data_IF_671519040559
#
_entry.id   IF_671519040559
#
_cell.length_a   1.000
_cell.length_b   1.000
_cell.length_c   1.000
_cell.angle_alpha   90.00
_cell.angle_beta   90.00
_cell.angle_gamma   90.00
#
_symmetry.space_group_name_H-M   'P 1'
#
loop_
_entity.id
_entity.type
_entity.pdbx_description
1 polymer ?
#
# COMPACT_ATOMS: atom_id res chain seq x y z
N UNK A 1 -6.21 -5.45 1.13
CA UNK A 1 -7.00 -6.24 2.40
C UNK A 1 -7.32 -4.45 2.70
N UNK A 2 -8.53 -4.69 3.72
CA UNK A 2 -8.51 -3.47 4.43
C UNK A 2 -8.43 -3.90 5.94
N UNK A 3 -8.05 -3.61 6.68
CA UNK A 3 -7.66 -4.09 8.00
C UNK A 3 -7.79 -2.95 9.00
N UNK A 4 -8.48 -3.07 9.99
CA UNK A 4 -9.12 -2.02 10.99
C UNK A 4 -8.72 -2.42 12.71
N UNK A 5 -7.56 -1.72 13.05
CA UNK A 5 -7.50 -2.13 14.80
C UNK A 5 -7.49 -0.98 15.54
N UNK A 6 -8.65 -1.29 16.14
CA UNK A 6 -8.71 0.24 17.19
C UNK A 6 -9.23 0.98 16.28
N UNK A 7 -8.44 2.44 16.43
CA UNK A 7 -9.15 3.46 15.82
C UNK A 7 -8.50 3.65 14.10
N UNK A 8 -7.01 3.04 13.73
CA UNK A 8 -6.02 2.95 13.11
C UNK A 8 -6.84 1.78 11.36
N UNK A 9 -7.09 2.54 10.20
CA UNK A 9 -6.78 1.85 9.11
C UNK A 9 -5.66 1.85 8.65
N UNK A 10 -5.44 0.11 8.01
CA UNK A 10 -4.12 -0.38 7.39
C UNK A 10 -5.04 -1.07 6.22
N UNK A 11 -4.20 -0.76 4.92
CA UNK A 11 -4.88 -1.93 3.38
C UNK A 11 -2.94 -2.24 3.13
N UNK A 12 -3.63 -3.51 2.65
CA UNK A 12 -2.43 -4.36 2.15
C UNK A 12 -3.00 -4.69 0.87
N UNK A 13 -1.59 -4.17 -0.09
CA UNK A 13 -1.27 -4.83 -1.60
C UNK A 13 -2.61 -3.61 -2.30
N UNK A 14 -2.80 -2.61 -2.41
CA UNK A 14 -3.44 -1.66 -2.83
C UNK A 14 -3.80 -1.65 -4.28
N UNK A 15 -4.76 -2.05 -4.67
CA UNK A 15 -4.53 -2.39 -6.31
C UNK A 15 -6.09 -1.97 -6.67
N UNK A 16 -6.40 -0.48 -7.81
CA UNK A 16 -7.73 -0.26 -8.48
C UNK A 16 -7.60 -0.28 -9.89
N UNK A 17 -6.18 -0.28 -10.23
CA UNK A 17 -5.94 -0.53 -12.01
C UNK A 17 -6.82 -1.35 -12.18
N UNK A 18 -7.95 -1.54 -13.59
CA UNK A 18 -8.19 -2.38 -14.15
C UNK A 18 -7.39 -3.17 -15.07
N UNK A 19 -6.12 -2.99 -15.07
CA UNK A 19 -4.85 -4.19 -15.68
C UNK A 19 -3.55 -4.20 -14.43
N UNK A 20 -3.26 -5.60 -14.18
CA UNK A 20 -1.97 -5.69 -13.55
C UNK A 20 -0.55 -5.68 -14.43
N UNK A 21 -0.19 -4.49 -15.14
CA UNK A 21 0.77 -4.40 -16.15
C UNK A 21 1.28 -2.83 -16.03
N UNK A 22 2.18 -3.06 -16.50
CA UNK A 22 2.99 -1.51 -17.10
C UNK A 22 2.12 -1.10 -18.08
N UNK A 23 1.64 -1.41 -19.04
CA UNK A 23 0.99 -1.38 -20.17
C UNK A 23 -0.51 -0.50 -20.17
N UNK A 24 -0.87 -0.01 -20.45
CA UNK A 24 -2.79 0.11 -20.19
C UNK A 24 -3.33 -0.43 -20.79
N UNK A 25 -3.03 -0.82 -21.60
CA UNK A 25 -4.16 -2.07 -22.96
C UNK A 25 -3.56 -3.20 -23.24
N UNK A 26 -2.28 -4.08 -22.18
CA UNK A 26 -2.02 -4.97 -22.15
C UNK A 26 -1.84 -5.68 -20.77
N UNK A 27 -1.77 -7.12 -20.96
CA UNK A 27 -1.68 -7.94 -19.57
C UNK A 27 -2.98 -8.36 -18.94
N UNK A 28 -2.80 -8.73 -17.78
CA UNK A 28 -4.25 -9.52 -16.79
C UNK A 28 -4.74 -8.33 -16.66
N UNK A 29 -6.31 -8.03 -17.20
CA UNK A 29 -7.27 -8.08 -16.78
C UNK A 29 -7.98 -8.16 -15.63
N UNK A 30 -8.76 -7.16 -14.92
CA UNK A 30 -9.43 -7.33 -13.36
C UNK A 30 -10.82 -7.90 -14.46
N UNK A 31 -10.99 -9.07 -13.29
CA UNK A 31 -12.51 -9.70 -13.76
C UNK A 31 -13.63 -9.42 -12.85
N UNK A 32 -12.91 -8.53 -11.68
CA UNK A 32 -14.34 -8.39 -10.46
C UNK A 32 -14.16 -6.81 -9.91
N UNK A 33 -15.01 -5.91 -9.93
CA UNK A 33 -14.83 -4.67 -9.58
C UNK A 33 -13.98 -4.74 -8.44
N UNK A 34 -13.18 -3.50 -7.69
CA UNK A 34 -12.66 -3.42 -6.37
C UNK A 34 -13.91 -3.82 -5.60
N UNK A 35 -13.32 -4.21 -3.94
CA UNK A 35 -14.60 -4.79 -3.43
C UNK A 35 -14.83 -3.33 -3.03
N UNK A 36 -14.53 -2.17 -2.61
CA UNK A 36 -14.70 -0.83 -2.18
C UNK A 36 -14.26 0.44 -3.19
N UNK A 37 -15.10 1.29 -3.41
CA UNK A 37 -15.02 2.78 -4.33
C UNK A 37 -13.60 2.81 -3.08
N UNK A 38 -12.42 3.74 -4.26
CA UNK A 38 -11.43 4.60 -3.55
C UNK A 38 -12.09 5.46 -2.77
N UNK A 39 -12.94 6.15 -3.10
CA UNK A 39 -13.91 7.28 -2.14
C UNK A 39 -14.34 6.88 -1.08
N UNK A 40 -14.83 5.63 -1.00
CA UNK A 40 -15.44 5.04 0.46
C UNK A 40 -14.73 4.65 1.14
N UNK A 41 -13.56 4.73 0.66
CA UNK A 41 -12.50 4.34 1.89
C UNK A 41 -12.46 5.07 3.08
N UNK A 42 -12.26 4.28 4.61
CA UNK A 42 -11.69 5.45 5.73
C UNK A 42 -10.51 5.78 5.59
N UNK A 43 -10.01 6.93 6.25
CA UNK A 43 -8.54 7.22 6.14
C UNK A 43 -7.99 6.36 6.46
N UNK A 44 -6.63 6.35 5.62
CA UNK A 44 -5.76 5.01 5.96
C UNK A 44 -4.46 5.44 6.26
N UNK A 45 -4.02 4.90 7.28
CA UNK A 45 -2.61 5.55 8.07
C UNK A 45 -1.80 4.37 7.63
N UNK A 46 -1.81 3.86 7.22
CA UNK A 46 -0.43 3.25 6.60
C UNK A 46 -0.86 1.59 5.54
N UNK A 47 0.06 1.87 4.46
CA UNK A 47 0.19 1.10 3.69
C UNK A 47 1.05 -0.32 3.91
N UNK A 48 0.79 -1.39 3.49
CA UNK A 48 1.67 -2.57 3.74
C UNK A 48 1.57 -3.31 2.73
N UNK A 49 2.79 -3.07 1.96
CA UNK A 49 3.20 -3.39 0.62
C UNK A 49 3.85 -4.71 0.44
N UNK A 50 3.67 -6.02 -0.34
CA UNK A 50 4.40 -7.23 0.11
C UNK A 50 5.40 -6.80 -0.94
N UNK A 51 5.67 -6.57 -1.91
CA UNK A 51 6.68 -6.84 -3.18
C UNK A 51 6.09 -5.58 -4.22
N UNK A 52 6.97 -6.14 -5.12
CA UNK A 52 6.95 -5.12 -6.23
C UNK A 52 6.36 -5.07 -7.31
N UNK A 53 5.53 -6.39 -7.54
CA UNK A 53 4.46 -7.00 -8.55
C UNK A 53 3.46 -6.30 -9.38
N UNK A 54 3.46 -6.25 -10.32
CA UNK A 54 1.87 -5.05 -10.71
C UNK A 54 0.41 -5.82 -10.57
N UNK A 55 0.40 -7.01 -9.57
CA UNK A 55 -0.56 -7.21 -9.01
C UNK A 55 -0.84 -6.83 -7.17
N UNK A 56 0.33 -6.36 -6.76
CA UNK A 56 0.60 -5.93 -5.65
C UNK A 56 0.90 -4.06 -5.21
N UNK A 57 1.66 -3.91 -5.73
CA UNK A 57 2.35 -2.60 -6.83
C UNK A 57 1.59 -1.79 -7.90
N UNK A 58 0.47 -1.41 -7.39
CA UNK A 58 -0.24 0.10 -7.98
C UNK A 58 -0.03 1.11 -7.35
N UNK A 59 1.31 1.67 -8.77
CA UNK A 59 1.93 3.26 -7.86
C UNK A 59 0.57 3.87 -8.30
N UNK A 60 -0.50 3.69 -9.14
CA UNK A 60 -1.64 4.97 -9.25
C UNK A 60 -2.20 5.05 -8.30
N UNK A 61 -2.77 3.54 -7.68
CA UNK A 61 -3.75 3.47 -6.72
C UNK A 61 -3.02 4.02 -5.19
N UNK A 62 -1.62 4.17 -5.40
CA UNK A 62 -0.66 4.55 -3.92
C UNK A 62 -0.97 6.05 -4.01
N UNK A 63 -0.29 6.54 -5.17
CA UNK A 63 -0.63 8.21 -5.37
C UNK A 63 -1.54 9.00 -4.47
N UNK A 64 -2.62 8.25 -5.49
CA UNK A 64 -3.96 8.68 -4.69
C UNK A 64 -4.20 8.27 -3.75
N UNK A 65 -4.03 7.64 -2.56
CA UNK A 65 -4.26 7.62 -0.98
C UNK A 65 -3.01 8.18 -0.81
N UNK A 66 -1.62 8.32 -1.07
CA UNK A 66 -0.94 9.44 -0.46
C UNK A 66 -0.83 10.59 -1.04
N UNK A 67 -1.99 11.12 -1.97
CA UNK A 67 -2.65 12.64 -1.50
C UNK A 67 -3.41 13.20 -0.99
N UNK A 68 -4.34 11.80 -0.40
CA UNK A 68 -5.41 12.02 0.05
C UNK A 68 -5.11 12.22 2.01
N UNK A 69 -4.20 10.99 2.21
CA UNK A 69 -4.11 10.82 3.28
C UNK A 69 -2.61 11.04 3.98
N UNK A 70 -1.59 11.37 3.53
CA UNK A 70 0.02 11.23 3.59
C UNK A 70 0.25 10.29 4.26
N UNK A 71 -0.09 8.82 4.02
CA UNK A 71 0.24 8.07 4.81
C UNK A 71 1.27 7.32 3.92
N UNK A 72 2.21 6.47 5.33
CA UNK A 72 3.85 5.85 4.73
C UNK A 72 2.68 4.44 4.14
N UNK A 73 4.38 4.10 3.32
CA UNK A 73 3.42 2.44 2.66
C UNK A 73 5.49 2.00 3.12
N UNK A 74 4.78 0.67 3.97
CA UNK A 74 5.90 0.14 4.78
C UNK A 74 5.83 -1.19 3.98
N UNK A 75 7.20 -1.09 2.77
CA UNK A 75 7.92 -2.43 2.45
C UNK A 75 8.84 -2.95 2.43
N UNK A 76 9.22 -3.91 1.04
CA UNK A 76 10.51 -4.77 1.65
C UNK A 76 12.04 -3.81 1.05
N UNK A 77 13.39 -3.91 1.36
CA UNK A 77 14.35 -3.62 0.87
C UNK A 77 13.87 -3.65 -0.55
N UNK A 78 14.83 -2.06 -0.99
CA UNK A 78 15.14 -1.58 -2.45
C UNK A 78 13.77 -1.32 -3.41
N UNK A 79 12.44 -1.33 -2.70
CA UNK A 79 11.34 -1.26 -3.38
C UNK A 79 11.28 0.51 -3.50
N UNK A 80 11.36 0.69 -2.77
CA UNK A 80 11.82 2.83 -2.61
C UNK A 80 11.86 3.37 -3.77
N UNK A 81 12.69 2.63 -4.87
CA UNK A 81 13.15 2.95 -5.99
C UNK A 81 12.20 2.84 -7.01
N UNK A 82 11.17 2.73 -6.80
CA UNK A 82 9.52 2.45 -7.73
C UNK A 82 8.91 4.04 -7.30
N UNK A 83 9.47 4.71 -5.98
CA UNK A 83 8.34 5.75 -6.00
C UNK A 83 8.50 7.04 -5.94
N UNK A 84 7.47 8.04 -6.23
CA UNK A 84 8.12 9.15 -6.36
C UNK A 84 8.98 9.66 -4.97
N UNK A 85 9.66 10.48 -4.63
CA UNK A 85 10.80 10.94 -3.88
C UNK A 85 9.85 11.56 -2.61
N UNK A 86 8.55 12.46 -3.30
CA UNK A 86 7.72 13.10 -2.18
C UNK A 86 6.63 12.00 -1.26
N UNK A 87 6.63 10.82 -1.35
CA UNK A 87 6.41 9.83 -0.92
C UNK A 87 7.05 9.08 0.65
N UNK A 88 6.46 8.80 0.90
CA UNK A 88 7.14 8.40 2.68
C UNK A 88 7.22 6.95 2.41
N UNK A 89 8.04 6.37 2.03
CA UNK A 89 8.49 4.87 2.14
C UNK A 89 9.25 4.33 3.15
N UNK A 90 9.23 3.52 3.99
CA UNK A 90 9.39 2.55 4.78
C UNK A 90 10.34 1.13 4.41
N UNK A 91 11.29 1.15 4.30
CA UNK A 91 12.06 -0.40 3.83
C UNK A 91 12.51 -1.24 4.75
N UNK A 92 12.19 -2.07 5.00
CA UNK A 92 11.84 -3.35 5.91
C UNK A 92 12.81 -4.08 5.43
N UNK A 93 14.05 -4.79 6.70
CA UNK A 93 14.69 -6.39 6.00
C UNK A 93 13.50 -7.23 6.64
N UNK A 94 13.56 -8.84 6.17
CA UNK A 94 13.09 -9.75 6.44
C UNK A 94 13.13 -9.59 8.50
N UNK A 95 11.99 -10.33 9.19
CA UNK A 95 12.20 -9.99 10.30
C UNK A 95 12.09 -8.67 11.53
N UNK A 96 12.63 -7.71 10.21
CA UNK A 96 12.48 -6.23 10.75
C UNK A 96 11.22 -5.78 11.32
N UNK A 97 11.11 -4.90 12.82
CA UNK A 97 10.11 -4.60 13.75
C UNK A 97 10.71 -3.44 14.10
N UNK A 98 9.43 -2.74 13.58
CA UNK A 98 9.02 -1.25 13.97
C UNK A 98 8.02 -0.53 14.91
N UNK A 99 7.95 0.31 15.76
CA UNK A 99 6.95 0.71 16.15
C UNK A 99 6.05 1.25 15.39
N UNK A 100 4.88 1.18 15.60
CA UNK A 100 3.63 1.81 14.62
C UNK A 100 3.74 3.61 15.47
N UNK A 101 4.35 4.38 14.74
CA UNK A 101 4.40 5.76 15.36
C UNK A 101 3.16 6.60 16.20
N UNK A 102 2.10 6.17 16.16
CA UNK A 102 0.59 6.38 16.47
C UNK A 102 0.85 5.91 17.77
N UNK A 103 0.58 4.60 17.60
CA UNK A 103 0.17 3.76 19.21
C UNK A 103 1.48 2.78 19.07
N UNK A 104 2.44 3.13 20.31
CA UNK A 104 3.80 2.61 20.33
C UNK A 104 3.16 0.83 21.17
N UNK A 105 1.71 0.43 21.04
CA UNK A 105 1.48 -1.18 21.45
C UNK A 105 0.98 -1.68 20.28
N UNK A 106 1.07 -0.93 19.13
CA UNK A 106 1.33 -1.67 17.40
C UNK A 106 3.27 -1.52 16.87
N UNK A 107 3.05 -2.49 16.30
CA UNK A 107 4.51 -2.68 15.71
C UNK A 107 4.22 -2.86 14.55
N UNK A 108 4.82 -2.83 12.86
CA UNK A 108 4.77 -3.32 11.90
C UNK A 108 5.75 -4.18 11.71
N UNK A 109 5.80 -6.02 11.11
CA UNK A 109 6.77 -6.33 10.90
C UNK A 109 6.69 -6.68 9.45
N UNK A 110 8.30 -6.93 9.03
CA UNK A 110 7.80 -7.97 7.85
C UNK A 110 8.69 -8.81 7.78
N UNK A 111 7.79 -9.55 7.79
CA UNK A 111 7.86 -11.26 7.67
C UNK A 111 7.77 -12.30 6.55
#
# INVERSE_FOLDING_TARGET
VLIQIGQFNFLTDPVWAERASPLRRFGPKRVRAAGIALNDLPRIDAVLLSHNHYDHLDLASLEWLHQRDHMPIYTGLANACYFPEYMTVIEMDWWGKIPFPADNRLSIAYT
#
